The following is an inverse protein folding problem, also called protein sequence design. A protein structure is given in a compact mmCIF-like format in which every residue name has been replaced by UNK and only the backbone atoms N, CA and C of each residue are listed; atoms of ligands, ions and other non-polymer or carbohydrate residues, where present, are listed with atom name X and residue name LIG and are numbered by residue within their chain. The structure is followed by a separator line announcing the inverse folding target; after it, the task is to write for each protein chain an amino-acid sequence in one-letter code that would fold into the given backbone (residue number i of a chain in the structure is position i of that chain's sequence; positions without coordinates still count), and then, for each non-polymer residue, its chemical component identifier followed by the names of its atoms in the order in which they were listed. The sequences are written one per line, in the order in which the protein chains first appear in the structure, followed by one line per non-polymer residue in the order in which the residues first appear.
data_IF_037160619432
#
_entry.id   IF_037160619432
#
_cell.length_a   1.000
_cell.length_b   1.000
_cell.length_c   1.000
_cell.angle_alpha   90.00
_cell.angle_beta   90.00
_cell.angle_gamma   90.00
#
_symmetry.space_group_name_H-M   'P 1'
#
loop_
_entity.id
_entity.type
_entity.pdbx_description
1 polymer ?
#
# COMPACT_ATOMS: atom_id res chain seq x y z
N UNK A 1 -16.44 -9.11 6.24
CA UNK A 1 -16.73 -7.40 5.66
C UNK A 1 -15.61 -6.58 5.16
N UNK A 2 -15.44 -6.07 4.20
CA UNK A 2 -14.90 -5.25 3.66
C UNK A 2 -14.46 -4.25 3.43
N UNK A 3 -13.79 -3.62 4.15
CA UNK A 3 -12.91 -2.16 4.41
C UNK A 3 -11.67 -1.64 3.48
N UNK A 4 -12.28 -0.20 3.26
CA UNK A 4 -11.57 0.72 2.10
C UNK A 4 -10.17 1.47 2.50
N UNK A 5 -8.99 1.08 2.76
CA UNK A 5 -8.28 1.88 2.91
C UNK A 5 -7.54 2.71 1.58
N UNK A 6 -7.11 4.01 1.97
CA UNK A 6 -6.90 4.84 1.10
C UNK A 6 -4.51 5.01 1.63
N UNK A 7 -4.17 4.88 0.53
CA UNK A 7 -2.54 4.54 0.83
C UNK A 7 -2.11 5.54 0.33
N UNK A 8 -1.22 6.32 0.86
CA UNK A 8 -0.35 7.67 0.06
C UNK A 8 1.43 6.33 -0.41
N UNK A 9 1.47 6.38 -1.56
CA UNK A 9 2.73 5.71 -1.74
C UNK A 9 4.22 6.33 -2.26
N UNK A 10 5.23 6.34 -1.87
CA UNK A 10 6.46 6.67 -2.12
C UNK A 10 6.94 6.04 -2.89
N UNK A 11 6.87 5.66 -4.18
CA UNK A 11 8.09 4.85 -4.88
C UNK A 11 9.07 5.32 -5.00
N UNK A 12 10.21 4.63 -5.36
CA UNK A 12 11.93 4.33 -5.35
C UNK A 12 12.54 5.43 -3.76
N UNK A 13 12.31 4.97 -3.10
CA UNK A 13 12.39 5.71 -1.96
C UNK A 13 13.44 4.94 -1.46
N UNK A 14 14.31 5.93 -0.77
CA UNK A 14 15.57 5.38 0.16
C UNK A 14 15.19 4.87 1.05
N UNK A 15 13.74 5.45 1.77
CA UNK A 15 13.52 5.06 3.01
C UNK A 15 12.72 3.98 2.94
N UNK A 16 12.26 3.28 1.87
CA UNK A 16 11.52 1.89 1.81
C UNK A 16 12.52 1.04 2.21
N UNK A 17 11.94 -0.50 2.90
CA UNK A 17 10.47 -0.42 2.65
C UNK A 17 10.35 0.19 4.14
N UNK A 18 9.01 0.73 4.18
CA UNK A 18 8.54 1.15 5.32
C UNK A 18 6.98 2.22 5.46
N UNK A 19 6.22 1.62 6.35
CA UNK A 19 5.02 2.10 6.46
C UNK A 19 5.13 3.15 7.71
N UNK A 20 4.29 4.26 7.23
CA UNK A 20 3.97 5.42 8.56
C UNK A 20 2.59 5.72 8.43
N UNK A 21 2.24 5.70 9.76
CA UNK A 21 0.58 5.80 10.10
C UNK A 21 0.89 7.53 10.47
N UNK A 22 -0.03 8.59 9.93
CA UNK A 22 0.38 9.83 10.24
C UNK A 22 -0.48 10.07 11.75
N UNK A 23 -0.83 11.54 12.32
CA UNK A 23 -1.65 11.53 13.12
C UNK A 23 -3.23 12.11 13.15
N UNK A 24 -3.60 11.63 11.83
CA UNK A 24 -4.78 11.55 11.59
C UNK A 24 -5.24 10.20 10.99
N UNK A 25 -4.43 9.30 11.21
CA UNK A 25 -4.80 7.37 10.49
C UNK A 25 -4.45 7.67 9.31
N UNK A 26 -3.90 8.36 8.58
CA UNK A 26 -2.92 8.18 7.07
C UNK A 26 -2.28 7.78 7.23
N UNK A 27 -2.32 6.45 6.07
CA UNK A 27 -0.71 5.53 5.99
C UNK A 27 -0.21 6.14 4.18
N UNK A 28 0.71 6.51 4.87
CA UNK A 28 1.86 6.67 3.79
C UNK A 28 3.29 5.17 3.73
N UNK A 29 3.42 4.42 2.69
CA UNK A 29 4.08 3.41 2.61
C UNK A 29 5.31 3.83 1.05
N UNK A 30 6.53 3.74 1.69
CA UNK A 30 7.45 3.93 1.12
C UNK A 30 8.50 2.87 0.64
N UNK A 31 8.45 2.40 -0.58
CA UNK A 31 8.66 1.31 -1.48
C UNK A 31 9.93 1.69 -2.01
N UNK A 32 11.37 0.82 -1.88
CA UNK A 32 12.28 0.71 -3.43
C UNK A 32 12.11 1.08 -4.37
N UNK A 33 10.57 0.32 -5.19
CA UNK A 33 10.64 -0.47 -6.08
C UNK A 33 10.05 0.83 -7.36
N UNK A 34 10.09 1.13 -8.13
CA UNK A 34 9.96 1.60 -9.28
C UNK A 34 8.42 2.25 -9.37
N UNK A 35 7.68 2.54 -9.59
CA UNK A 35 6.46 2.96 -10.06
C UNK A 35 5.92 3.04 -11.19
N UNK A 36 6.44 1.70 -11.56
CA UNK A 36 6.30 1.00 -13.41
C UNK A 36 6.50 -0.71 -13.35
N UNK A 37 5.51 -1.64 -14.40
CA UNK A 37 5.72 -2.65 -14.42
C UNK A 37 4.97 -3.56 -12.85
N UNK A 38 3.95 -2.54 -12.17
CA UNK A 38 3.10 -3.20 -10.74
C UNK A 38 4.34 -3.60 -9.95
N UNK A 39 5.31 -3.39 -10.11
CA UNK A 39 6.59 -3.46 -9.15
C UNK A 39 6.14 -3.09 -7.80
N UNK A 40 5.77 -1.45 -7.71
CA UNK A 40 5.74 -0.70 -6.45
C UNK A 40 4.16 -1.28 -5.88
N UNK A 41 3.10 -1.51 -6.91
CA UNK A 41 2.03 -1.83 -6.45
C UNK A 41 1.84 -3.17 -5.28
N UNK A 42 2.97 -4.02 -6.11
CA UNK A 42 2.93 -5.75 -5.74
C UNK A 42 4.10 -5.32 -4.29
N UNK A 43 4.85 -4.48 -3.95
CA UNK A 43 5.69 -4.33 -3.07
C UNK A 43 4.46 -3.74 -1.70
N UNK A 44 3.33 -2.36 -2.09
CA UNK A 44 2.66 -2.16 -1.13
C UNK A 44 1.57 -2.43 -0.45
N UNK A 45 1.67 -4.07 -1.70
CA UNK A 45 0.05 -4.63 -1.32
C UNK A 45 1.01 -5.65 -0.18
N UNK A 46 2.21 -5.95 -0.48
CA UNK A 46 2.96 -6.82 0.64
C UNK A 46 3.09 -6.30 2.10
N UNK A 47 3.40 -4.87 1.82
CA UNK A 47 3.57 -4.20 2.85
C UNK A 47 2.45 -3.95 3.57
N UNK A 48 1.26 -3.10 3.22
CA UNK A 48 -0.06 -3.43 3.36
C UNK A 48 -0.49 -4.55 4.52
N UNK A 49 -0.62 -5.64 3.61
CA UNK A 49 -1.28 -6.73 4.54
C UNK A 49 0.03 -7.38 6.01
N UNK A 50 0.80 -6.74 5.60
CA UNK A 50 1.93 -7.23 6.81
C UNK A 50 1.82 -6.55 8.04
N UNK A 51 1.54 -5.18 7.40
CA UNK A 51 1.08 -3.96 8.68
C UNK A 51 -0.35 -4.62 9.10
N UNK A 52 -1.48 -4.92 8.84
CA UNK A 52 -2.52 -5.02 9.18
C UNK A 52 -2.53 -6.47 9.45
N UNK A 53 -1.62 -7.32 9.37
CA UNK A 53 -1.39 -9.12 10.04
C UNK A 53 -2.60 -9.72 9.18
N UNK A 54 -2.64 -9.55 7.89
CA UNK A 54 -3.27 -10.54 6.91
C UNK A 54 -2.44 -10.73 5.76
N UNK A 55 -3.15 -11.86 5.27
CA UNK A 55 -2.92 -13.01 4.37
C UNK A 55 -2.84 -11.75 3.08
N UNK A 56 -1.61 -11.69 2.18
CA UNK A 56 -1.94 -10.83 1.04
C UNK A 56 -2.75 -10.93 0.24
N UNK A 57 -3.91 -12.22 0.39
CA UNK A 57 -5.10 -12.37 -0.72
C UNK A 57 -6.53 -11.47 0.06
N UNK A 58 -5.98 -11.12 1.28
CA UNK A 58 -6.86 -10.16 1.92
C UNK A 58 -7.16 -9.01 1.70
N UNK A 59 -5.96 -8.60 0.71
CA UNK A 59 -5.71 -6.66 0.36
C UNK A 59 -5.61 -7.06 -1.30
N UNK A 60 -6.30 -6.19 -1.35
CA UNK A 60 -7.12 -6.11 -3.12
C UNK A 60 -7.10 -4.68 -3.58
N UNK A 61 -5.65 -4.14 -4.14
CA UNK A 61 -5.71 -2.65 -4.83
C UNK A 61 -7.19 -2.70 -6.17
N UNK A 62 -7.91 -1.71 -5.56
CA UNK A 62 -8.81 -1.31 -6.60
C UNK A 62 -9.38 -0.18 -7.28
N UNK A 63 -7.78 0.73 -7.07
CA UNK A 63 -8.26 1.83 -7.54
C UNK A 63 -6.77 2.67 -7.43
N UNK A 64 -6.38 3.22 -8.34
CA UNK A 64 -5.34 4.05 -8.10
C UNK A 64 -3.72 3.40 -8.70
N UNK A 65 -4.28 2.66 -9.82
CA UNK A 65 -3.05 1.16 -10.07
C UNK A 65 -1.78 2.38 -10.57
N UNK A 66 -2.07 3.96 -11.09
CA UNK A 66 -0.89 4.55 -12.13
C UNK A 66 -0.80 5.56 -11.03
N UNK A 67 -1.31 5.82 -9.93
CA UNK A 67 -1.57 7.10 -8.73
C UNK A 67 -0.65 6.74 -7.90
N UNK A 68 -0.48 8.02 -7.23
CA UNK A 68 0.59 7.66 -5.77
C UNK A 68 -0.29 7.13 -4.50
N UNK A 69 -1.46 8.14 -4.62
CA UNK A 69 -2.60 7.58 -4.17
C UNK A 69 -3.51 6.07 -4.38
N UNK A 70 -3.48 5.36 -3.35
CA UNK A 70 -3.97 4.12 -3.86
C UNK A 70 -5.09 3.52 -3.05
N UNK A 71 -6.31 2.83 -3.25
CA UNK A 71 -7.42 2.60 -2.78
C UNK A 71 -7.19 1.12 -2.90
N UNK A 72 -7.08 0.41 -1.58
CA UNK A 72 -7.40 -1.03 -1.28
C UNK A 72 -8.82 -1.38 -0.47
N UNK A 73 -9.24 -2.90 -0.90
CA UNK A 73 -10.50 -2.70 -0.45
C UNK A 73 -9.43 -4.22 0.81
N UNK A 74 -10.24 -4.27 1.79
CA UNK A 74 -9.27 -5.11 2.39
C UNK A 74 -10.66 -6.30 3.30
N UNK A 75 -10.35 -7.54 3.12
CA UNK A 75 -11.25 -8.31 3.12
C UNK A 75 -10.93 -8.92 4.72
N UNK A 76 -11.48 -9.34 5.74
CA UNK A 76 -11.17 -9.73 7.20
C UNK A 76 -12.33 -10.82 7.13
#
# INVERSE_FOLDING_TARGET
MADTVIVKVKPGSRKGPLVEVGSDGELTIYVREPAFDGKANNAVTRLLAAHLQLPKSRVELVSGATSRLKRFRISR
#
